data_IF_905017053504
#
_entry.id   IF_905017053504
#
_cell.length_a   1.000
_cell.length_b   1.000
_cell.length_c   1.000
_cell.angle_alpha   90.00
_cell.angle_beta   90.00
_cell.angle_gamma   90.00
#
_symmetry.space_group_name_H-M   'P 1'
#
loop_
_entity.id
_entity.type
_entity.pdbx_description
1 polymer ?
#
# COMPACT_ATOMS: atom_id res chain seq x y z
N UNK A 1 13.85 15.26 27.21
CA UNK A 1 14.74 13.64 26.46
C UNK A 1 13.95 12.96 26.16
N UNK A 2 12.86 12.73 26.33
CA UNK A 2 11.51 11.70 25.48
C UNK A 2 10.84 12.70 23.96
N UNK A 3 11.28 13.72 24.64
CA UNK A 3 10.36 14.77 23.43
C UNK A 3 11.13 14.78 22.22
N UNK A 4 12.05 14.76 22.39
CA UNK A 4 13.19 14.84 21.58
C UNK A 4 13.45 13.54 20.65
N UNK A 5 13.05 12.47 21.62
CA UNK A 5 13.63 11.29 21.27
C UNK A 5 12.56 10.68 20.25
N UNK A 6 11.12 10.99 20.02
CA UNK A 6 9.65 10.99 19.76
C UNK A 6 9.73 12.00 18.24
N UNK A 7 10.44 13.00 18.42
CA UNK A 7 10.65 13.89 16.85
C UNK A 7 11.45 13.01 15.96
N UNK A 8 12.81 12.70 16.89
CA UNK A 8 13.91 12.02 16.01
C UNK A 8 13.48 11.28 15.58
N UNK A 9 12.41 9.97 16.40
CA UNK A 9 12.03 8.83 15.69
C UNK A 9 10.82 9.23 14.40
N UNK A 10 10.26 10.52 14.48
CA UNK A 10 9.30 10.69 13.66
C UNK A 10 9.60 11.41 12.33
N UNK A 11 11.24 12.10 12.36
CA UNK A 11 11.69 12.39 11.28
C UNK A 11 12.41 11.14 10.81
N UNK A 12 13.00 9.95 11.49
CA UNK A 12 13.77 9.31 10.75
C UNK A 12 12.84 7.85 10.04
N UNK A 13 11.72 7.82 10.29
CA UNK A 13 10.37 7.19 9.66
C UNK A 13 10.25 7.72 8.42
N UNK A 14 9.83 8.91 8.27
CA UNK A 14 9.86 9.58 7.01
C UNK A 14 10.94 9.54 6.25
N UNK A 15 12.12 9.32 6.47
CA UNK A 15 13.21 9.35 5.52
C UNK A 15 13.22 7.70 5.07
N UNK A 16 12.97 6.70 6.21
CA UNK A 16 12.84 5.13 6.10
C UNK A 16 11.77 5.40 4.67
N UNK A 17 10.57 6.09 5.03
CA UNK A 17 9.51 5.71 3.99
C UNK A 17 9.93 6.35 2.61
N UNK A 18 10.91 7.35 2.80
CA UNK A 18 10.98 8.11 1.20
C UNK A 18 12.14 6.95 0.65
N UNK A 19 13.39 6.05 1.56
CA UNK A 19 14.23 5.30 1.20
C UNK A 19 13.54 4.34 0.62
N UNK A 20 12.45 3.52 1.61
CA UNK A 20 11.72 2.08 0.98
C UNK A 20 10.86 2.30 -0.49
N UNK A 21 10.13 3.45 -0.13
CA UNK A 21 9.88 4.22 -2.05
C UNK A 21 10.67 4.11 -3.14
N UNK A 22 11.84 5.02 -2.79
CA UNK A 22 12.72 4.15 -4.16
C UNK A 22 13.20 2.87 -3.95
N UNK A 23 13.30 2.47 -2.87
CA UNK A 23 13.91 0.65 -3.40
C UNK A 23 12.82 -0.07 -4.00
N UNK A 24 11.34 0.44 -3.73
CA UNK A 24 10.08 -0.32 -4.18
C UNK A 24 10.40 0.11 -5.57
N UNK A 25 10.48 1.75 -6.01
CA UNK A 25 10.50 1.82 -7.39
C UNK A 25 11.32 0.75 -8.14
N UNK A 26 12.90 1.35 -7.67
CA UNK A 26 13.93 0.11 -8.34
C UNK A 26 13.41 -1.01 -8.84
N UNK A 27 13.06 -1.94 -7.80
CA UNK A 27 12.70 -3.73 -7.47
C UNK A 27 11.77 -3.81 -8.69
N UNK A 28 10.42 -3.11 -8.71
CA UNK A 28 9.16 -3.07 -9.32
C UNK A 28 9.79 -3.10 -11.08
N UNK A 29 11.17 -2.44 -11.13
CA UNK A 29 11.16 -2.64 -12.25
C UNK A 29 12.11 -3.40 -12.99
N UNK A 30 13.24 -4.02 -11.80
CA UNK A 30 14.05 -5.14 -12.29
C UNK A 30 15.07 -5.48 -10.99
N UNK A 31 14.71 -6.54 -10.83
CA UNK A 31 15.84 -6.48 -9.41
C UNK A 31 16.78 -7.01 -10.09
N UNK A 32 18.02 -6.65 -9.04
CA UNK A 32 19.71 -7.54 -9.36
C UNK A 32 19.68 -9.18 -8.92
N UNK A 33 20.34 -9.53 -9.80
CA UNK A 33 20.51 -11.07 -9.28
C UNK A 33 21.00 -11.59 -8.18
N UNK A 34 20.26 -12.59 -7.74
CA UNK A 34 20.84 -12.87 -6.29
C UNK A 34 20.20 -14.99 -6.24
N UNK A 35 21.19 -15.52 -7.25
CA UNK A 35 20.94 -17.06 -7.17
C UNK A 35 20.71 -17.55 -5.84
N UNK A 36 19.58 -18.89 -5.77
CA UNK A 36 19.54 -19.45 -4.58
C UNK A 36 19.05 -20.74 -4.88
N UNK A 37 19.30 -21.85 -3.64
CA UNK A 37 18.43 -22.99 -4.11
C UNK A 37 16.93 -22.76 -3.66
N UNK A 38 16.71 -22.36 -2.82
CA UNK A 38 15.60 -22.41 -2.95
C UNK A 38 14.56 -20.70 -2.85
N UNK A 39 14.98 -20.56 -3.95
CA UNK A 39 14.43 -18.94 -4.65
C UNK A 39 13.10 -18.90 -4.44
N UNK A 40 11.88 -19.90 -5.06
CA UNK A 40 10.82 -20.05 -5.53
C UNK A 40 9.80 -19.22 -4.15
N UNK A 41 10.27 -20.46 -3.20
CA UNK A 41 9.79 -20.89 -1.86
C UNK A 41 9.47 -19.54 -0.92
N UNK A 42 11.13 -19.09 -1.14
CA UNK A 42 11.68 -18.26 -0.03
C UNK A 42 11.15 -16.73 -0.51
N UNK A 43 11.14 -16.38 -1.76
CA UNK A 43 10.50 -15.13 -2.48
C UNK A 43 8.79 -15.26 -2.05
N UNK A 44 7.94 -16.69 -2.04
CA UNK A 44 7.00 -16.47 -1.87
C UNK A 44 6.69 -16.51 -0.66
N UNK A 45 7.74 -16.50 0.44
CA UNK A 45 7.30 -16.34 1.92
C UNK A 45 7.44 -14.98 2.37
N UNK A 46 8.96 -14.55 1.21
CA UNK A 46 8.92 -12.93 1.32
C UNK A 46 7.65 -11.95 1.30
N UNK A 47 6.93 -12.78 -0.08
CA UNK A 47 5.84 -11.77 -0.64
C UNK A 47 4.44 -12.09 0.42
N UNK A 48 4.78 -12.95 1.10
CA UNK A 48 3.43 -13.42 2.27
C UNK A 48 3.83 -12.89 3.37
N UNK A 49 5.15 -12.71 3.81
CA UNK A 49 5.26 -11.69 5.43
C UNK A 49 4.71 -10.52 5.63
N UNK A 50 4.73 -9.55 4.02
CA UNK A 50 4.65 -8.21 3.65
C UNK A 50 3.34 -8.08 4.18
N UNK A 51 2.61 -9.27 2.92
CA UNK A 51 0.59 -8.95 3.46
C UNK A 51 0.29 -9.31 4.65
N UNK A 52 0.92 -10.49 5.16
CA UNK A 52 -0.03 -10.91 6.82
C UNK A 52 0.45 -9.55 7.51
N UNK A 53 1.63 -9.11 7.93
CA UNK A 53 2.14 -8.08 8.63
C UNK A 53 1.06 -7.16 8.53
N UNK A 54 1.48 -6.23 7.33
CA UNK A 54 0.57 -5.10 7.06
C UNK A 54 -1.21 -5.46 7.40
N UNK A 55 -1.47 -6.53 6.64
CA UNK A 55 -3.28 -6.58 7.44
C UNK A 55 -3.29 -6.86 8.28
N UNK A 56 -2.84 -7.54 9.45
CA UNK A 56 -2.76 -7.20 10.83
C UNK A 56 -2.64 -6.54 11.32
N UNK A 57 -1.67 -5.91 11.37
CA UNK A 57 -1.69 -4.03 11.89
C UNK A 57 -2.76 -3.46 11.72
N UNK A 58 -3.57 -3.49 10.91
CA UNK A 58 -4.39 -2.43 10.05
C UNK A 58 -5.60 -3.61 10.90
N UNK A 59 -5.64 -4.61 11.61
CA UNK A 59 -6.83 -5.21 12.01
C UNK A 59 -7.51 -4.52 13.18
N UNK A 60 -9.12 -4.09 13.26
CA UNK A 60 -9.47 -3.47 14.30
C UNK A 60 -9.02 -3.71 16.07
N UNK A 61 -9.34 -5.13 16.20
CA UNK A 61 -8.75 -5.81 17.45
C UNK A 61 -7.57 -5.44 17.41
N UNK A 62 -6.68 -5.88 16.48
CA UNK A 62 -4.91 -5.70 16.97
C UNK A 62 -4.36 -4.00 17.25
N UNK A 63 -5.00 -3.29 16.22
CA UNK A 63 -4.81 -2.25 16.46
C UNK A 63 -5.42 -1.21 18.03
N UNK A 64 -6.65 -1.97 18.21
CA UNK A 64 -7.33 -1.76 19.86
C UNK A 64 -6.27 -2.17 20.65
N UNK A 65 -5.28 -3.48 20.66
CA UNK A 65 -4.63 -3.87 21.70
C UNK A 65 -3.48 -3.34 21.88
N UNK A 66 -2.81 -2.68 20.43
CA UNK A 66 -1.58 -2.02 20.65
C UNK A 66 -1.90 -0.56 20.89
N UNK A 67 -3.04 -0.22 20.66
CA UNK A 67 -3.20 1.59 21.27
C UNK A 67 -3.09 1.56 22.68
N UNK A 68 -3.28 0.20 23.54
CA UNK A 68 -3.04 0.15 25.05
C UNK A 68 -1.71 0.72 25.35
N UNK A 69 -0.34 0.71 24.15
CA UNK A 69 0.33 0.60 24.51
C UNK A 69 1.07 1.57 23.87
N UNK A 70 0.72 2.06 22.65
CA UNK A 70 1.40 2.97 21.68
C UNK A 70 0.08 4.10 21.49
N UNK A 71 0.23 5.09 22.11
CA UNK A 71 -0.23 6.49 21.85
C UNK A 71 -0.59 6.55 20.40
N UNK A 72 -2.23 7.10 20.24
CA UNK A 72 -2.88 7.57 18.71
C UNK A 72 -1.74 8.37 17.87
N UNK A 73 -0.83 8.91 18.59
CA UNK A 73 0.16 10.15 17.79
C UNK A 73 1.15 9.33 17.25
N UNK A 74 1.58 8.08 17.76
CA UNK A 74 2.60 7.58 17.17
C UNK A 74 2.44 5.85 16.44
N UNK A 75 1.25 5.82 16.65
CA UNK A 75 0.56 4.28 15.67
C UNK A 75 0.76 4.63 14.45
N UNK A 76 0.54 5.35 13.81
CA UNK A 76 0.94 5.72 12.65
C UNK A 76 2.32 5.09 12.25
N UNK A 77 3.39 5.78 12.98
CA UNK A 77 4.42 6.04 12.74
C UNK A 77 5.54 4.26 12.60
N UNK A 78 4.06 3.80 13.74
CA UNK A 78 4.39 2.32 14.11
C UNK A 78 4.12 1.35 13.33
N UNK A 79 3.13 1.78 12.37
CA UNK A 79 2.50 0.80 11.19
C UNK A 79 3.28 1.54 10.01
N UNK A 80 3.68 2.17 9.73
CA UNK A 80 5.07 2.94 8.50
C UNK A 80 6.07 2.19 8.78
N UNK A 81 6.72 2.23 9.79
CA UNK A 81 8.33 1.23 10.19
C UNK A 81 8.09 -0.17 9.90
N UNK A 82 6.32 -0.56 10.60
CA UNK A 82 6.68 -2.40 10.23
C UNK A 82 6.61 -2.62 8.28
N UNK A 83 5.65 -1.64 7.86
CA UNK A 83 5.28 -1.63 6.44
C UNK A 83 6.71 -1.74 5.65
N UNK A 84 7.60 -0.71 5.91
CA UNK A 84 9.03 -0.24 5.37
C UNK A 84 9.83 -1.36 5.32
N UNK A 85 9.98 -1.98 6.53
CA UNK A 85 11.15 -2.82 7.26
C UNK A 85 10.97 -4.19 6.50
N UNK A 86 9.12 -4.78 6.39
CA UNK A 86 8.59 -5.77 5.84
C UNK A 86 9.33 -5.96 4.30
N UNK A 87 8.70 -4.52 3.80
CA UNK A 87 8.78 -4.19 2.32
C UNK A 87 10.67 -4.38 2.06
N UNK A 88 11.10 -3.63 3.15
CA UNK A 88 12.79 -3.96 2.63
C UNK A 88 13.06 -4.61 2.59
N UNK A 89 12.93 -6.46 3.73
CA UNK A 89 13.06 -7.48 3.70
C UNK A 89 12.74 -7.99 2.58
N UNK A 90 11.72 -7.98 1.96
CA UNK A 90 11.22 -8.47 0.46
C UNK A 90 12.45 -7.88 -0.38
N UNK A 91 12.76 -6.76 -0.58
CA UNK A 91 13.23 -6.38 -1.72
C UNK A 91 14.67 -6.87 -1.67
N UNK A 92 15.32 -6.99 -0.40
CA UNK A 92 16.48 -7.12 -0.11
C UNK A 92 17.14 -8.66 -0.13
N UNK A 93 16.31 -9.60 -0.03
CA UNK A 93 16.13 -10.80 0.35
C UNK A 93 15.59 -11.51 -0.95
N UNK A 94 15.47 -10.88 -2.07
CA UNK A 94 14.65 -11.17 -2.76
C UNK A 94 15.61 -12.01 -4.13
N UNK A 95 15.43 -13.49 -4.40
CA UNK A 95 16.52 -14.19 -5.35
C UNK A 95 15.55 -13.84 -6.98
N UNK A 96 16.56 -13.79 -7.47
CA UNK A 96 16.15 -14.09 -9.02
C UNK A 96 16.46 -15.38 -9.63
N UNK A 97 15.06 -15.49 -10.32
CA UNK A 97 15.34 -16.45 -11.15
C UNK A 97 15.68 -16.20 -12.62
N UNK A 98 16.85 -17.13 -12.93
CA UNK A 98 16.99 -17.02 -14.89
C UNK A 98 16.14 -17.15 -15.81
N UNK A 99 14.90 -17.88 -14.97
CA UNK A 99 14.02 -18.06 -16.18
C UNK A 99 12.96 -16.86 -16.57
N UNK A 100 13.17 -16.23 -17.46
CA UNK A 100 12.31 -14.78 -18.23
C UNK A 100 10.61 -16.25 -18.68
N UNK A 101 10.12 -15.33 -18.41
CA UNK A 101 8.73 -15.64 -19.35
C UNK A 101 8.33 -15.30 -20.10
N UNK A 102 8.60 -13.24 -20.15
CA UNK A 102 8.83 -12.41 -21.40
C UNK A 102 10.13 -11.36 -21.05
N UNK A 103 10.42 -10.89 -22.09
CA UNK A 103 11.34 -9.78 -21.93
C UNK A 103 11.06 -8.72 -23.58
N UNK A 104 10.81 -7.71 -23.06
CA UNK A 104 10.08 -6.68 -23.98
C UNK A 104 11.22 -6.03 -24.88
N UNK A 105 11.09 -5.63 -25.47
CA UNK A 105 12.38 -4.55 -26.53
C UNK A 105 11.40 -3.58 -27.58
N UNK A 106 12.09 -2.45 -27.67
CA UNK A 106 11.57 -1.71 -28.48
C UNK A 106 10.25 -0.74 -27.73
N UNK A 107 9.18 -0.64 -28.83
CA UNK A 107 8.25 -0.24 -28.20
C UNK A 107 7.25 -0.53 -27.05
N UNK A 108 6.81 -1.75 -27.15
CA UNK A 108 6.45 -2.23 -26.09
C UNK A 108 7.30 -2.01 -24.92
N UNK A 109 8.22 -2.28 -24.80
CA UNK A 109 9.17 -1.86 -23.37
C UNK A 109 8.46 -0.51 -23.19
N UNK A 110 9.19 0.76 -24.16
CA UNK A 110 8.28 1.97 -23.40
C UNK A 110 7.01 2.47 -23.07
N UNK A 111 6.17 1.78 -24.26
CA UNK A 111 4.91 1.47 -23.50
C UNK A 111 4.89 1.09 -22.34
N UNK A 112 5.25 -0.30 -21.36
CA UNK A 112 4.64 -0.79 -20.56
C UNK A 112 5.66 0.05 -19.34
N UNK A 113 6.96 0.88 -19.37
CA UNK A 113 7.74 1.60 -18.76
C UNK A 113 6.36 2.94 -18.87
N UNK A 114 5.60 3.41 -19.43
CA UNK A 114 5.02 4.94 -19.37
C UNK A 114 3.88 4.18 -18.70
N UNK A 115 3.20 3.20 -18.78
CA UNK A 115 2.44 3.00 -17.96
C UNK A 115 2.45 2.30 -16.39
N UNK A 116 3.81 1.97 -15.84
CA UNK A 116 4.27 2.01 -15.05
C UNK A 116 4.60 3.38 -14.11
N UNK A 117 5.11 4.26 -14.97
CA UNK A 117 5.65 6.05 -14.10
C UNK A 117 3.77 6.45 -14.37
N UNK A 118 2.62 6.09 -14.66
CA UNK A 118 1.44 6.57 -14.82
C UNK A 118 0.40 5.76 -13.05
N UNK A 119 1.05 4.70 -13.09
CA UNK A 119 0.82 3.83 -11.93
C UNK A 119 1.45 4.56 -10.25
N UNK A 120 2.26 5.02 -10.71
CA UNK A 120 3.26 5.59 -9.67
C UNK A 120 2.32 6.76 -9.87
N UNK A 121 2.22 7.73 -10.47
CA UNK A 121 1.35 9.34 -10.32
C UNK A 121 0.43 8.87 -9.67
N UNK A 122 -0.74 8.25 -10.08
CA UNK A 122 -2.22 7.77 -9.83
C UNK A 122 -1.92 7.29 -8.43
N UNK A 123 -0.91 6.53 -8.23
CA UNK A 123 -0.80 6.32 -6.49
C UNK A 123 -0.41 7.01 -6.03
N UNK A 124 0.47 7.73 -6.16
CA UNK A 124 0.85 9.53 -4.65
C UNK A 124 -0.44 10.33 -5.43
N UNK A 125 -1.55 10.15 -6.14
CA UNK A 125 -2.46 11.40 -6.31
C UNK A 125 -3.70 10.73 -5.30
N UNK A 126 -3.81 9.14 -5.50
CA UNK A 126 -4.77 8.55 -4.39
C UNK A 126 -3.70 8.99 -3.18
N UNK A 127 -2.73 8.85 -2.85
CA UNK A 127 -2.56 8.83 -0.98
C UNK A 127 -2.69 10.27 -0.82
N UNK A 128 -2.64 10.65 -1.83
CA UNK A 128 -3.16 13.19 -1.54
C UNK A 128 -4.13 13.05 -1.68
N UNK A 129 -5.19 12.23 -1.83
CA UNK A 129 -6.67 12.78 -2.46
C UNK A 129 -7.57 11.61 -0.93
N UNK A 130 -6.47 10.67 -0.49
CA UNK A 130 -6.87 9.71 0.51
C UNK A 130 -6.15 10.19 2.68
N UNK A 131 -5.57 11.60 1.83
CA UNK A 131 -4.62 12.05 2.91
C UNK A 131 -2.85 10.93 3.13
N UNK A 132 -2.38 11.65 2.66
CA UNK A 132 -0.69 11.10 2.80
C UNK A 132 -0.28 10.85 3.99
N UNK A 133 -0.41 12.11 5.04
CA UNK A 133 0.42 12.55 5.97
C UNK A 133 -0.64 11.32 6.92
N UNK A 134 -1.62 10.36 7.02
CA UNK A 134 -2.09 9.98 8.07
C UNK A 134 -1.77 8.33 7.51
N UNK A 135 -1.21 8.37 6.21
CA UNK A 135 -0.93 6.76 5.60
C UNK A 135 0.47 6.84 6.37
N UNK A 136 1.61 7.89 6.12
CA UNK A 136 2.68 8.04 7.07
C UNK A 136 2.78 7.64 8.05
N UNK A 137 1.92 8.35 8.73
CA UNK A 137 1.95 8.38 10.51
C UNK A 137 2.58 9.91 10.82
N UNK A 138 2.48 10.75 9.53
CA UNK A 138 3.24 12.00 9.52
C UNK A 138 2.27 13.19 10.73
N UNK A 139 1.03 13.31 9.85
CA UNK A 139 0.22 13.91 10.08
C UNK A 139 -0.27 13.82 12.03
N UNK A 140 -0.35 12.73 12.27
CA UNK A 140 -1.12 12.42 14.24
C UNK A 140 0.46 13.18 14.96
N UNK A 141 1.43 12.23 14.39
CA UNK A 141 3.04 12.75 14.71
C UNK A 141 2.79 14.47 15.07
N UNK A 142 2.93 15.41 14.21
CA UNK A 142 3.14 16.30 13.64
C UNK A 142 2.26 17.07 14.49
N UNK A 143 0.94 17.10 15.22
CA UNK A 143 -0.06 17.66 15.83
C UNK A 143 0.39 17.38 17.06
N UNK A 144 0.95 16.11 17.38
CA UNK A 144 2.06 16.15 18.77
C UNK A 144 3.05 16.45 18.96
N UNK A 145 3.82 16.84 18.11
CA UNK A 145 5.30 17.63 17.84
C UNK A 145 4.69 19.05 18.41
N UNK A 146 3.48 19.66 17.65
CA UNK A 146 2.80 21.32 18.00
C UNK A 146 2.20 21.23 19.43
N UNK A 147 1.95 20.14 20.01
CA UNK A 147 1.25 20.06 21.28
C UNK A 147 -0.39 20.59 21.01
N UNK A 148 -1.06 20.21 19.54
CA UNK A 148 -2.41 20.39 19.26
C UNK A 148 -2.94 19.09 19.34
N UNK A 149 -4.17 18.91 19.58
CA UNK A 149 -5.05 17.44 19.28
C UNK A 149 -5.49 17.44 18.01
N UNK A 150 -4.84 15.84 17.91
CA UNK A 150 -5.51 15.54 16.62
C UNK A 150 -6.67 15.97 15.83
N UNK A 151 -6.86 16.58 14.62
CA UNK A 151 -8.51 16.86 14.00
C UNK A 151 -8.96 15.68 13.95
N UNK A 152 -10.29 15.86 13.78
CA UNK A 152 -11.00 14.93 13.54
C UNK A 152 -11.43 15.06 11.91
N UNK A 153 -10.73 14.08 11.14
CA UNK A 153 -11.09 13.87 9.55
C UNK A 153 -12.68 13.51 9.13
N UNK A 154 -13.67 14.36 8.76
CA UNK A 154 -14.82 13.89 7.94
C UNK A 154 -14.71 13.39 6.84
N UNK A 155 -15.52 11.90 6.33
CA UNK A 155 -15.48 11.19 5.57
C UNK A 155 -16.16 12.19 4.50
N UNK A 156 -14.94 12.26 3.29
CA UNK A 156 -15.64 12.91 1.86
C UNK A 156 -14.68 12.47 1.17
N UNK A 157 -15.26 11.39 0.17
CA UNK A 157 -14.52 10.98 -1.30
C UNK A 157 -14.30 12.11 -2.03
N UNK A 158 -13.40 12.20 -2.53
CA UNK A 158 -12.75 13.25 -3.81
C UNK A 158 -11.41 12.78 -4.56
N UNK A 159 -11.99 13.54 -5.82
CA UNK A 159 -11.14 13.25 -7.08
C UNK A 159 -11.03 11.49 -7.12
N UNK A 160 -9.99 11.22 -7.31
CA UNK A 160 -10.15 9.23 -7.71
C UNK A 160 -11.27 8.66 -6.83
N UNK A 161 -11.36 9.18 -5.55
CA UNK A 161 -12.66 7.91 -4.57
C UNK A 161 -13.56 8.34 -4.78
N UNK A 162 -14.31 9.41 -5.70
CA UNK A 162 -15.61 10.03 -6.11
C UNK A 162 -16.36 9.12 -7.45
N UNK A 163 -15.00 8.00 -8.20
CA UNK A 163 -15.46 7.81 -9.39
C UNK A 163 -15.11 6.01 -9.35
N UNK A 164 -14.08 5.32 -7.99
CA UNK A 164 -14.30 4.33 -7.47
C UNK A 164 -13.49 3.77 -5.75
N UNK A 165 -13.82 3.25 -5.30
CA UNK A 165 -13.70 3.03 -3.92
C UNK A 165 -11.43 2.97 -3.89
N UNK A 166 -11.19 2.36 -4.69
CA UNK A 166 -10.01 1.48 -4.47
C UNK A 166 -8.85 1.92 -5.36
N UNK A 167 -9.03 3.44 -6.00
CA UNK A 167 -7.91 4.15 -6.75
C UNK A 167 -6.67 3.58 -6.69
N UNK A 168 -5.93 3.80 -5.47
CA UNK A 168 -4.35 3.12 -4.93
C UNK A 168 -4.39 1.67 -5.15
N UNK A 169 -5.02 0.65 -4.79
CA UNK A 169 -5.26 -0.82 -5.44
C UNK A 169 -5.00 -0.95 -6.65
N UNK A 170 -5.89 -0.22 -7.67
CA UNK A 170 -6.05 -0.35 -9.10
C UNK A 170 -4.07 0.14 -9.42
N UNK A 171 -3.58 1.27 -9.19
CA UNK A 171 -2.55 1.67 -8.95
C UNK A 171 -1.30 0.43 -9.07
N UNK A 172 -1.68 0.01 -7.47
CA UNK A 172 -0.50 -1.08 -7.08
C UNK A 172 -0.93 -2.56 -8.04
N UNK A 173 -2.22 -2.47 -8.19
CA UNK A 173 -1.93 -3.56 -9.32
C UNK A 173 -0.83 -3.59 -10.75
N UNK A 174 -1.21 -2.18 -11.28
CA UNK A 174 -0.57 -1.44 -12.65
C UNK A 174 0.87 -2.04 -11.86
N UNK A 175 1.12 -1.36 -11.42
CA UNK A 175 3.14 -1.27 -10.42
C UNK A 175 3.28 -2.53 -10.90
N UNK A 176 2.43 -3.93 -10.26
CA UNK A 176 3.32 -5.15 -10.02
C UNK A 176 3.40 -5.90 -11.54
N UNK A 177 1.91 -5.70 -12.63
CA UNK A 177 1.88 -5.89 -13.83
C UNK A 177 2.64 -5.74 -14.86
N UNK A 178 2.91 -4.05 -14.89
CA UNK A 178 3.70 -3.29 -15.88
C UNK A 178 4.96 -3.25 -15.54
N UNK A 179 5.57 -4.55 -15.84
CA UNK A 179 6.96 -4.96 -15.93
C UNK A 179 7.41 -5.13 -17.71
N UNK A 180 8.47 -5.12 -17.85
CA UNK A 180 8.76 -5.07 -19.34
C UNK A 180 9.67 -6.61 -19.46
N UNK A 181 10.15 -6.94 -18.21
CA UNK A 181 10.79 -8.11 -17.68
C UNK A 181 10.05 -9.43 -16.88
N UNK A 182 9.69 -10.46 -17.09
CA UNK A 182 8.76 -10.82 -16.06
C UNK A 182 9.36 -12.00 -15.96
N UNK A 183 10.17 -12.76 -15.18
CA UNK A 183 11.00 -13.87 -14.41
C UNK A 183 9.83 -14.43 -13.72
N UNK A 184 10.22 -15.76 -13.55
CA UNK A 184 9.28 -16.83 -12.87
C UNK A 184 9.39 -16.66 -11.36
N UNK A 185 10.04 -15.95 -10.91
CA UNK A 185 10.03 -15.15 -9.47
C UNK A 185 9.19 -14.19 -9.51
N UNK A 186 9.27 -13.09 -10.44
CA UNK A 186 8.38 -12.00 -10.32
C UNK A 186 7.06 -12.55 -10.45
N UNK A 187 6.61 -13.52 -11.47
CA UNK A 187 5.19 -14.07 -11.58
C UNK A 187 4.97 -14.62 -10.25
N UNK A 188 5.71 -15.12 -9.25
CA UNK A 188 5.13 -15.30 -8.21
C UNK A 188 4.36 -14.36 -7.51
N UNK A 189 5.38 -13.47 -7.17
CA UNK A 189 5.37 -11.70 -6.45
C UNK A 189 4.14 -11.42 -6.65
N UNK A 190 3.98 -10.90 -8.25
CA UNK A 190 2.67 -10.59 -9.14
C UNK A 190 1.42 -11.37 -8.55
N UNK A 191 1.49 -12.62 -8.66
CA UNK A 191 0.02 -14.07 -8.57
C UNK A 191 -0.16 -13.53 -6.77
N UNK A 192 1.23 -13.50 -5.88
CA UNK A 192 0.80 -13.59 -4.52
C UNK A 192 0.04 -11.71 -4.68
N UNK A 193 0.52 -10.97 -4.62
CA UNK A 193 -0.03 -9.60 -4.61
C UNK A 193 -1.12 -9.33 -4.93
N UNK A 194 -1.30 -9.24 -6.45
CA UNK A 194 -2.35 -9.66 -6.83
C UNK A 194 -3.71 -10.26 -6.22
N UNK A 195 -3.58 -11.37 -5.47
CA UNK A 195 -4.46 -11.92 -4.59
C UNK A 195 -4.56 -11.13 -3.71
N UNK A 196 -3.77 -10.60 -2.74
CA UNK A 196 -4.00 -9.66 -1.80
C UNK A 196 -4.56 -8.54 -1.67
N UNK A 197 -4.08 -7.95 -3.17
CA UNK A 197 -4.73 -6.51 -3.38
C UNK A 197 -6.05 -6.92 -3.41
N UNK A 198 -6.72 -7.57 -3.92
CA UNK A 198 -8.33 -8.16 -3.98
C UNK A 198 -8.86 -8.16 -2.75
N UNK A 199 -8.07 -9.25 -1.97
CA UNK A 199 -8.38 -9.27 -0.56
C UNK A 199 -8.23 -8.51 0.43
N UNK A 200 -7.19 -7.45 0.23
CA UNK A 200 -6.98 -6.25 1.17
C UNK A 200 -7.83 -4.94 1.04
N UNK A 201 -8.06 -5.01 -0.40
CA UNK A 201 -9.64 -4.02 -0.94
C UNK A 201 -10.85 -4.41 0.06
N UNK A 202 -10.93 -5.84 0.09
CA UNK A 202 -12.23 -6.23 0.75
C UNK A 202 -12.25 -5.90 2.49
N UNK A 203 -11.08 -6.45 2.81
CA UNK A 203 -10.34 -6.07 3.85
C UNK A 203 -10.82 -4.91 4.46
N UNK A 204 -10.36 -3.86 3.74
CA UNK A 204 -10.25 -2.09 3.43
C UNK A 204 -12.00 -1.96 3.71
N UNK A 205 -12.31 -2.38 3.01
CA UNK A 205 -14.62 -2.32 2.91
C UNK A 205 -15.16 -2.19 4.13
N UNK A 206 -14.43 -3.53 4.62
CA UNK A 206 -15.19 -4.04 5.77
C UNK A 206 -14.67 -3.48 7.07
N UNK A 207 -13.38 -2.86 7.29
CA UNK A 207 -12.87 -1.95 7.86
C UNK A 207 -13.09 -0.51 7.88
N UNK A 208 -13.52 0.28 6.88
CA UNK A 208 -14.11 1.36 6.43
C UNK A 208 -15.35 1.29 7.30
N UNK A 209 -16.41 0.13 7.05
CA UNK A 209 -17.95 0.13 7.25
C UNK A 209 -17.66 -0.33 8.99
N UNK A 210 -16.78 -0.67 9.78
CA UNK A 210 -16.63 -0.90 10.95
C UNK A 210 -16.62 0.65 11.90
N UNK A 211 -15.51 1.30 11.43
CA UNK A 211 -15.38 2.41 11.93
C UNK A 211 -16.35 3.65 11.58
N UNK A 212 -16.81 3.73 9.90
CA UNK A 212 -17.75 5.10 9.65
C UNK A 212 -19.31 4.70 9.72
N UNK A 213 -19.69 3.34 9.49
CA UNK A 213 -21.35 2.79 9.54
C UNK A 213 -21.50 3.08 9.02
N UNK A 214 -23.15 3.83 8.76
CA UNK A 214 -23.79 3.88 7.69
C UNK A 214 -23.57 5.02 6.65
N UNK A 215 -22.45 5.48 6.83
CA UNK A 215 -21.61 6.85 6.04
C UNK A 215 -21.19 6.27 4.93
N UNK A 216 -20.15 5.24 5.45
CA UNK A 216 -19.36 4.27 4.81
C UNK A 216 -20.18 3.37 3.89
N UNK A 217 -21.17 2.91 4.42
CA UNK A 217 -22.42 1.89 3.49
C UNK A 217 -22.92 3.06 2.33
N UNK A 218 -23.33 3.94 2.47
CA UNK A 218 -23.73 4.58 1.43
C UNK A 218 -23.18 5.36 0.33
N UNK A 219 -22.03 5.15 0.80
CA UNK A 219 -21.20 5.38 -0.22
C UNK A 219 -20.36 3.93 -1.42
N UNK A 220 -20.56 2.85 -0.08
CA UNK A 220 -20.22 1.89 -0.89
C UNK A 220 -21.33 1.34 -1.90
N UNK A 221 -22.97 1.53 -1.68
CA UNK A 221 -23.38 1.49 -2.68
C UNK A 221 -23.43 1.97 -3.64
N UNK A 222 -22.96 3.43 -3.73
CA UNK A 222 -23.25 4.40 -5.05
C UNK A 222 -21.88 4.72 -5.78
N UNK A 223 -20.79 4.65 -5.17
CA UNK A 223 -19.61 4.30 -5.81
C UNK A 223 -18.64 2.85 -5.90
N UNK A 224 -18.78 2.31 -7.46
CA UNK A 224 -18.16 0.85 -7.68
C UNK A 224 -16.72 0.69 -7.14
N UNK A 225 -16.16 -0.48 -6.70
CA UNK A 225 -14.84 -0.68 -6.11
C UNK A 225 -14.07 -0.54 -6.91
N UNK A 226 -13.99 -0.84 -8.34
CA UNK A 226 -13.12 -0.72 -9.22
C UNK A 226 -13.82 0.01 -10.86
N UNK A 227 -12.99 -0.20 -11.92
CA UNK A 227 -13.75 0.47 -13.01
C UNK A 227 -14.32 -0.64 -13.90
N UNK A 228 -15.97 -0.60 -13.71
CA UNK A 228 -16.42 -1.54 -14.24
C UNK A 228 -17.68 -1.95 -13.84
N UNK A 229 -19.10 -1.71 -14.43
CA UNK A 229 -20.49 -2.17 -14.23
C UNK A 229 -20.83 -1.66 -12.65
N UNK A 230 -21.20 -0.30 -12.54
CA UNK A 230 -22.12 0.18 -11.61
C UNK A 230 -23.42 -0.70 -12.35
N UNK A 231 -23.97 -1.30 -11.31
CA UNK A 231 -25.63 -1.83 -11.44
C UNK A 231 -25.82 -0.89 -10.99
N UNK A 232 -26.57 0.33 -11.48
CA UNK A 232 -27.45 1.39 -10.66
C UNK A 232 -28.54 0.30 -10.50
N UNK A 233 -28.84 0.19 -9.03
CA UNK A 233 -29.44 -0.13 -8.26
C UNK A 233 -30.41 0.96 -8.59
N UNK A 234 -31.81 0.94 -9.34
CA UNK A 234 -33.03 2.40 -9.39
C UNK A 234 -33.66 2.18 -7.73
N UNK A 235 -32.89 3.11 -7.27
CA UNK A 235 -33.86 3.23 -5.91
C UNK A 235 -35.35 3.43 -5.88
N UNK A 236 -35.98 2.23 -6.22
CA UNK A 236 -37.47 2.40 -6.52
C UNK A 236 -37.72 3.68 -5.52
N UNK A 237 -38.46 5.03 -5.42
CA UNK A 237 -38.83 5.66 -4.19
C UNK A 237 -40.11 5.16 -4.20
#
# INVERSE_FOLDING_TARGET
MLRFLGITAGILVQILFAVTSYYNYVFLQGSPPRAGRWALEWDALLALQFTVVHSVLLWPGVRKRLGQFISPAFYGLFFCTAACLTLLLTMTQWQVADSAIWQLTGWPRLAVQGLYLTCWGTLFYSLCCSGFGYHTGWLPWWYWVQRQPIPRRPFKPRGAFSLIRHPGYVSFLGLVWFTPDMTIDRAVLVAIWTVYIFLGSHLKDLRMSHYLGSTYREYRARVPAYFGLVRRREVAL
#
